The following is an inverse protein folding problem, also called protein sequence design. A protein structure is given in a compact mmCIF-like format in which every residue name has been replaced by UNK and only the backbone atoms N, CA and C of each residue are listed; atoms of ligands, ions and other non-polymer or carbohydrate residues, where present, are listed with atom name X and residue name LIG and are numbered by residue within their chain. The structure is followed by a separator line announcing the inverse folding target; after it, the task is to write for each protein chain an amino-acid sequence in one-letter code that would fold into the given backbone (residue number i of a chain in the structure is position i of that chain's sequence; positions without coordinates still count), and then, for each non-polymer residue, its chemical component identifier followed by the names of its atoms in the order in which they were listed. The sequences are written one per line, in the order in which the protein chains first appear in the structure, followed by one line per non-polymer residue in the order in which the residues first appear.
data_IF_350515535195
#
_entry.id   IF_350515535195
#
_cell.length_a   1.000
_cell.length_b   1.000
_cell.length_c   1.000
_cell.angle_alpha   90.00
_cell.angle_beta   90.00
_cell.angle_gamma   90.00
#
_symmetry.space_group_name_H-M   'P 1'
#
loop_
_entity.id
_entity.type
_entity.pdbx_description
1 polymer ?
#
# COMPACT_ATOMS: atom_id res chain seq x y z
N UNK A 1 -29.37 -42.05 36.36
CA UNK A 1 -30.57 -41.62 35.24
C UNK A 1 -29.42 -39.82 35.15
N UNK A 2 -28.90 -39.68 34.06
CA UNK A 2 -28.81 -38.67 33.44
C UNK A 2 -28.54 -37.23 34.42
N UNK A 3 -27.74 -36.06 33.88
CA UNK A 3 -26.27 -36.00 33.40
C UNK A 3 -26.22 -34.27 33.36
N UNK A 4 -24.96 -33.65 33.18
CA UNK A 4 -24.59 -32.67 32.74
C UNK A 4 -24.97 -31.79 33.02
N UNK A 5 -23.29 -30.69 33.45
CA UNK A 5 -24.24 -28.99 33.86
C UNK A 5 -22.64 -28.62 34.58
N UNK A 6 -21.34 -28.81 34.51
CA UNK A 6 -20.41 -27.92 34.58
C UNK A 6 -20.39 -26.74 33.93
N UNK A 7 -21.14 -25.80 34.26
CA UNK A 7 -20.69 -24.29 33.55
C UNK A 7 -19.23 -24.04 34.31
N UNK A 8 -17.90 -23.92 33.39
CA UNK A 8 -17.08 -22.87 33.81
C UNK A 8 -17.24 -21.38 33.59
N UNK A 9 -17.82 -20.75 33.78
CA UNK A 9 -17.62 -19.51 33.58
C UNK A 9 -16.29 -19.08 34.19
N UNK A 10 -15.51 -18.66 32.93
CA UNK A 10 -14.18 -18.44 33.59
C UNK A 10 -14.44 -17.27 32.93
N UNK A 11 -14.82 -15.98 33.93
CA UNK A 11 -14.23 -14.68 33.29
C UNK A 11 -13.31 -14.27 32.39
N UNK A 12 -14.07 -13.96 31.20
CA UNK A 12 -13.58 -12.91 30.65
C UNK A 12 -13.44 -11.58 31.11
N UNK A 13 -12.49 -11.12 31.24
CA UNK A 13 -11.78 -9.52 31.47
C UNK A 13 -10.82 -9.57 30.78
N UNK A 14 -10.78 -9.10 29.91
CA UNK A 14 -10.99 -7.27 29.52
C UNK A 14 -9.72 -6.71 29.54
N UNK A 15 -8.63 -6.96 29.24
CA UNK A 15 -7.71 -6.26 28.95
C UNK A 15 -8.10 -4.69 27.79
N UNK A 16 -7.85 -3.70 28.34
CA UNK A 16 -8.08 -2.44 27.50
C UNK A 16 -6.78 -2.82 26.42
N UNK A 17 -6.94 -3.25 25.17
CA UNK A 17 -6.19 -2.97 24.25
C UNK A 17 -6.06 -1.56 23.93
N UNK A 18 -5.00 -0.75 24.66
CA UNK A 18 -4.62 0.50 24.25
C UNK A 18 -3.45 -0.14 23.85
N UNK A 19 -3.17 -0.28 22.71
CA UNK A 19 -1.90 -1.18 21.94
C UNK A 19 -1.76 0.84 21.33
N UNK A 20 -1.24 1.77 21.95
CA UNK A 20 -0.41 2.49 21.10
C UNK A 20 1.32 1.77 20.99
N UNK A 21 1.07 0.80 20.15
CA UNK A 21 1.92 -0.30 19.01
C UNK A 21 2.49 0.95 18.01
N UNK A 22 3.51 1.32 18.27
CA UNK A 22 4.40 2.19 17.32
C UNK A 22 4.49 1.12 16.32
N UNK A 23 4.62 1.21 15.10
CA UNK A 23 5.00 0.17 13.94
C UNK A 23 6.19 -0.26 13.92
N UNK A 24 6.51 -1.80 13.55
CA UNK A 24 8.04 -2.04 13.63
C UNK A 24 8.56 -1.55 12.95
N UNK A 25 9.80 -1.20 13.25
CA UNK A 25 11.18 -0.41 12.14
C UNK A 25 11.14 -1.32 10.98
N UNK A 26 11.50 -2.22 11.03
CA UNK A 26 11.18 -3.47 9.81
C UNK A 26 10.52 -3.07 8.96
N UNK A 27 9.11 -3.06 9.37
CA UNK A 27 7.83 -2.89 8.89
C UNK A 27 7.89 -1.79 7.97
N UNK A 28 8.24 -0.41 9.24
CA UNK A 28 7.98 0.76 8.31
C UNK A 28 9.45 1.21 7.42
N UNK A 29 10.59 0.17 7.54
CA UNK A 29 11.69 0.53 6.33
C UNK A 29 11.24 -0.30 5.26
N UNK A 30 10.94 -1.17 5.29
CA UNK A 30 9.94 -2.24 3.72
C UNK A 30 9.26 -1.53 3.25
N UNK A 31 8.09 -1.27 4.23
CA UNK A 31 7.11 -0.49 2.99
C UNK A 31 7.91 0.91 2.50
N UNK A 32 8.55 1.31 3.18
CA UNK A 32 9.21 2.85 2.38
C UNK A 32 9.77 2.18 1.50
N UNK A 33 10.66 1.51 1.57
CA UNK A 33 11.74 0.86 0.28
C UNK A 33 11.07 0.75 -0.67
N UNK A 34 9.59 -0.33 -0.53
CA UNK A 34 8.93 -1.01 -1.43
C UNK A 34 7.98 0.44 -2.32
N UNK A 35 7.91 1.50 -1.54
CA UNK A 35 7.34 2.70 -2.18
C UNK A 35 8.00 3.18 -2.81
N UNK A 36 9.19 3.81 -2.58
CA UNK A 36 10.47 4.68 -3.09
C UNK A 36 10.70 3.57 -4.69
N UNK A 37 10.84 2.15 -4.63
CA UNK A 37 10.69 1.41 -5.87
C UNK A 37 9.71 1.58 -6.78
N UNK A 38 8.53 1.90 -6.62
CA UNK A 38 7.26 1.60 -7.26
C UNK A 38 7.58 3.41 -7.42
N UNK A 39 7.65 4.15 -6.98
CA UNK A 39 7.48 5.47 -7.02
C UNK A 39 8.71 6.08 -8.08
N UNK A 40 9.41 5.78 -7.84
CA UNK A 40 10.89 5.81 -9.20
C UNK A 40 10.54 5.80 -10.03
N UNK A 41 9.51 5.09 -10.57
CA UNK A 41 9.40 4.94 -12.11
C UNK A 41 7.80 5.04 -12.66
N UNK A 42 6.93 5.44 -11.71
CA UNK A 42 5.47 5.42 -12.27
C UNK A 42 5.63 6.24 -13.27
N UNK A 43 6.51 6.77 -13.96
CA UNK A 43 5.91 7.80 -15.32
C UNK A 43 6.33 6.89 -16.32
N UNK A 44 7.33 5.78 -15.80
CA UNK A 44 7.65 4.42 -16.89
C UNK A 44 6.11 3.82 -16.93
N UNK A 45 5.55 3.49 -16.01
CA UNK A 45 4.82 2.67 -16.57
C UNK A 45 3.47 3.36 -17.25
N UNK A 46 2.84 4.43 -17.48
CA UNK A 46 2.01 5.17 -18.60
C UNK A 46 3.19 5.16 -19.71
N UNK A 47 4.14 5.00 -19.74
CA UNK A 47 4.83 5.17 -21.09
C UNK A 47 5.02 3.65 -21.56
N UNK A 48 4.98 2.70 -20.86
CA UNK A 48 5.03 1.40 -21.54
C UNK A 48 3.65 0.67 -21.99
N UNK A 49 1.94 1.58 -21.16
CA UNK A 49 1.41 0.52 -21.71
C UNK A 49 0.95 0.56 -23.13
N UNK A 50 0.24 -0.33 -23.21
CA UNK A 50 -0.19 -0.32 -24.98
C UNK A 50 -1.04 0.68 -25.81
N UNK A 51 -1.52 0.48 -26.82
CA UNK A 51 -2.38 0.94 -27.34
C UNK A 51 -3.79 0.21 -26.77
N UNK A 52 -3.79 -1.03 -26.39
CA UNK A 52 -5.22 -1.58 -25.53
C UNK A 52 -5.17 -1.23 -24.08
N UNK A 53 -4.21 -0.33 -23.69
CA UNK A 53 -3.98 -0.38 -22.12
C UNK A 53 -3.31 -1.64 -21.21
N UNK A 54 -2.67 -2.46 -22.00
CA UNK A 54 -1.89 -3.91 -21.06
C UNK A 54 -0.31 -2.91 -21.08
N UNK A 55 0.07 -3.75 -19.72
CA UNK A 55 1.11 -3.08 -19.44
C UNK A 55 1.78 -4.38 -19.03
N UNK A 56 2.82 -4.82 -19.50
CA UNK A 56 3.48 -6.06 -19.16
C UNK A 56 5.27 -5.62 -19.47
N UNK A 57 5.86 -5.33 -18.34
CA UNK A 57 7.26 -4.42 -18.50
C UNK A 57 8.16 -4.79 -16.75
N UNK A 58 9.49 -5.27 -17.14
CA UNK A 58 10.54 -5.24 -16.16
C UNK A 58 11.14 -4.26 -16.26
N UNK A 59 11.25 -3.85 -14.70
CA UNK A 59 11.47 -2.11 -14.21
C UNK A 59 12.79 -2.74 -13.26
N UNK A 60 13.87 -1.58 -13.30
CA UNK A 60 15.36 -1.60 -13.11
C UNK A 60 14.82 -0.87 -11.56
N UNK A 61 15.39 -1.55 -10.29
CA UNK A 61 15.16 -0.46 -8.69
C UNK A 61 16.24 0.68 -8.37
N UNK A 62 15.92 1.62 -8.07
CA UNK A 62 16.78 2.75 -7.55
C UNK A 62 18.39 1.79 -7.71
N UNK A 63 18.69 1.20 -6.43
CA UNK A 63 19.75 0.23 -6.16
C UNK A 63 20.46 -0.68 -6.82
N UNK A 64 19.55 -1.17 -7.88
CA UNK A 64 19.57 -2.69 -8.23
C UNK A 64 18.74 -4.05 -7.81
N UNK A 65 18.35 -4.49 -9.11
CA UNK A 65 17.48 -5.62 -8.94
C UNK A 65 16.43 -5.42 -9.69
N UNK A 66 15.51 -5.92 -9.84
CA UNK A 66 14.21 -5.27 -10.67
C UNK A 66 12.89 -5.74 -10.01
N UNK A 67 11.38 -5.02 -10.65
CA UNK A 67 10.03 -5.94 -10.58
C UNK A 67 9.72 -5.92 -11.81
N UNK A 68 8.65 -6.78 -12.01
CA UNK A 68 7.91 -7.06 -13.15
C UNK A 68 6.53 -6.17 -12.32
N UNK A 69 5.89 -5.92 -13.92
CA UNK A 69 4.82 -4.97 -13.61
C UNK A 69 4.11 -5.36 -14.91
N UNK A 70 2.68 -6.14 -14.14
CA UNK A 70 1.84 -6.40 -15.13
C UNK A 70 -0.24 -5.98 -14.92
N UNK A 71 -0.33 -5.63 -16.01
CA UNK A 71 -1.83 -4.72 -16.12
C UNK A 71 -2.53 -4.49 -17.37
N UNK A 72 -3.92 -3.60 -16.68
CA UNK A 72 -4.37 -3.22 -17.82
C UNK A 72 -5.18 -2.33 -16.87
N UNK A 73 -4.70 -1.19 -18.00
CA UNK A 73 -5.54 0.62 -17.81
C UNK A 73 -6.97 0.38 -18.39
N UNK A 74 -7.80 0.04 -17.85
CA UNK A 74 -8.93 -0.31 -18.24
C UNK A 74 -9.70 0.66 -18.91
N UNK A 75 -9.44 2.04 -18.83
CA UNK A 75 -9.87 3.24 -19.16
C UNK A 75 -9.00 4.12 -18.32
N UNK A 76 -8.97 5.70 -18.73
CA UNK A 76 -8.34 6.88 -17.71
C UNK A 76 -8.52 7.02 -16.10
N UNK A 77 -9.88 6.54 -15.60
CA UNK A 77 -9.98 6.44 -14.31
C UNK A 77 -9.87 4.99 -13.74
N UNK A 78 -9.71 3.80 -14.43
CA UNK A 78 -9.83 2.47 -13.67
C UNK A 78 -8.33 1.95 -14.21
N UNK A 79 -7.33 1.52 -12.47
CA UNK A 79 -6.23 0.60 -13.51
C UNK A 79 -5.96 -0.20 -12.36
N UNK A 80 -6.01 -2.04 -13.12
CA UNK A 80 -5.39 -3.20 -12.21
C UNK A 80 -4.26 -3.26 -12.90
N UNK A 81 -3.24 -3.30 -11.60
CA UNK A 81 -1.61 -3.71 -12.05
C UNK A 81 -1.20 -4.63 -10.81
N UNK A 82 -0.55 -5.74 -11.30
CA UNK A 82 0.30 -6.57 -10.87
C UNK A 82 2.11 -6.25 -10.80
N UNK A 83 1.91 -5.88 -9.39
CA UNK A 83 3.72 -6.08 -9.30
C UNK A 83 4.47 -7.06 -8.27
N UNK A 84 5.43 -7.68 -9.23
CA UNK A 84 6.16 -8.98 -8.85
C UNK A 84 7.86 -8.90 -8.29
N UNK A 85 8.16 -7.92 -7.16
CA UNK A 85 9.21 -8.19 -6.83
C UNK A 85 9.77 -9.05 -6.96
N UNK A 86 11.32 -9.35 -7.42
CA UNK A 86 12.52 -10.03 -8.15
C UNK A 86 14.08 -9.84 -7.22
N UNK A 87 13.87 -9.67 -6.02
CA UNK A 87 14.87 -9.00 -5.37
C UNK A 87 15.70 -7.41 -5.66
N UNK A 88 14.28 -6.69 -5.54
CA UNK A 88 14.84 -5.59 -5.77
C UNK A 88 15.11 -4.50 -4.63
N UNK A 89 15.82 -3.88 -4.90
CA UNK A 89 16.80 -3.03 -3.87
C UNK A 89 16.77 -2.19 -3.74
N UNK A 90 16.00 -1.32 -2.79
CA UNK A 90 15.13 0.64 -2.28
C UNK A 90 15.63 0.60 -1.22
N UNK A 91 16.99 1.99 -1.00
CA UNK A 91 16.95 2.09 0.38
C UNK A 91 17.98 0.88 1.27
N UNK A 92 18.56 0.24 0.63
CA UNK A 92 19.23 -1.18 1.40
C UNK A 92 18.45 -2.36 2.10
N UNK A 93 17.04 -2.07 1.76
CA UNK A 93 16.19 -3.31 1.61
C UNK A 93 16.31 -3.95 0.15
N UNK A 94 16.03 -5.27 0.22
CA UNK A 94 15.97 -6.11 -0.88
C UNK A 94 14.76 -6.74 -0.54
N UNK A 95 13.55 -6.23 -1.73
CA UNK A 95 12.22 -6.80 -1.48
C UNK A 95 11.80 -7.90 -2.92
N UNK A 96 11.37 -8.69 -1.90
CA UNK A 96 10.78 -9.98 -2.94
C UNK A 96 9.00 -10.43 -2.46
N UNK A 97 8.37 -10.93 -3.57
CA UNK A 97 7.22 -11.06 -3.26
C UNK A 97 6.25 -10.51 -4.48
N UNK A 98 4.90 -10.21 -3.89
CA UNK A 98 3.90 -9.65 -5.26
C UNK A 98 2.97 -8.42 -4.62
N UNK A 99 2.46 -7.51 -5.04
CA UNK A 99 1.91 -6.73 -4.54
C UNK A 99 0.85 -6.15 -6.17
N UNK A 100 -0.55 -6.19 -5.92
CA UNK A 100 -1.69 -5.66 -6.26
C UNK A 100 -2.33 -4.62 -6.20
N UNK A 101 -2.21 -4.04 -7.60
CA UNK A 101 -2.95 -2.59 -7.00
C UNK A 101 -4.28 -2.81 -7.92
N UNK A 102 -5.66 -1.96 -6.98
CA UNK A 102 -6.42 -2.01 -7.86
C UNK A 102 -6.69 -0.71 -7.76
N UNK A 103 -7.06 0.64 -8.73
CA UNK A 103 -7.17 2.19 -8.72
C UNK A 103 -8.17 2.74 -9.45
N UNK A 104 -9.43 3.46 -9.13
CA UNK A 104 -10.32 4.44 -9.62
C UNK A 104 -9.87 5.71 -9.08
N UNK A 105 -10.29 6.67 -9.75
CA UNK A 105 -10.41 8.10 -10.03
C UNK A 105 -11.52 8.55 -10.48
N UNK A 106 -12.11 9.24 -9.52
CA UNK A 106 -13.23 10.22 -9.59
C UNK A 106 -12.80 11.71 -9.98
N UNK A 107 -13.40 11.91 -10.44
CA UNK A 107 -13.39 13.46 -10.90
C UNK A 107 -14.81 14.27 -11.22
N UNK A 108 -14.48 15.42 -10.43
CA UNK A 108 -15.88 16.34 -10.35
C UNK A 108 -15.67 17.64 -10.70
N UNK A 109 -16.60 18.47 -11.33
CA UNK A 109 -15.89 19.92 -11.30
C UNK A 109 -14.89 20.36 -10.73
N UNK A 110 -15.17 20.53 -9.37
CA UNK A 110 -14.04 21.17 -8.00
C UNK A 110 -13.28 20.40 -7.17
N UNK A 111 -13.09 18.90 -7.31
CA UNK A 111 -12.05 17.85 -6.67
C UNK A 111 -12.23 16.57 -7.33
N UNK A 112 -10.84 16.28 -7.41
CA UNK A 112 -10.50 14.97 -8.01
C UNK A 112 -10.28 13.63 -6.53
N UNK A 113 -10.52 12.68 -6.54
CA UNK A 113 -10.65 11.62 -5.65
C UNK A 113 -9.70 10.15 -6.37
N UNK A 114 -8.79 9.96 -5.77
CA UNK A 114 -8.04 8.99 -6.20
C UNK A 114 -8.14 7.43 -5.00
N UNK A 115 -8.73 6.87 -5.38
CA UNK A 115 -9.16 5.72 -4.41
C UNK A 115 -8.14 4.44 -5.10
N UNK A 116 -7.26 3.35 -3.96
CA UNK A 116 -6.58 2.38 -4.63
C UNK A 116 -6.42 1.39 -3.50
N UNK A 117 -6.68 0.67 -3.58
CA UNK A 117 -6.27 -0.44 -3.14
C UNK A 117 -5.38 -1.59 -3.26
N UNK A 118 -4.75 -1.59 -2.24
CA UNK A 118 -2.83 -2.67 -2.08
C UNK A 118 -3.17 -4.08 -1.58
N UNK A 119 -3.08 -4.54 -2.43
CA UNK A 119 -3.09 -6.29 -1.60
C UNK A 119 -2.00 -7.07 -1.87
N UNK A 120 -1.17 -7.81 -0.97
CA UNK A 120 0.02 -8.58 -1.72
C UNK A 120 0.57 -9.42 -0.06
N UNK A 121 1.60 -9.82 -0.17
CA UNK A 121 2.58 -10.15 0.25
C UNK A 121 4.13 -9.92 -0.14
N UNK A 122 4.43 -9.31 0.62
CA UNK A 122 5.93 -8.80 0.43
C UNK A 122 7.05 -9.60 1.63
N UNK A 123 8.73 -9.71 0.81
CA UNK A 123 9.53 -10.00 2.27
C UNK A 123 10.27 -9.33 1.94
N UNK A 124 11.31 -9.09 2.78
CA UNK A 124 12.11 -7.86 3.29
C UNK A 124 13.46 -8.42 3.72
N UNK A 125 14.24 -8.25 3.35
CA UNK A 125 15.88 -8.37 3.49
C UNK A 125 16.66 -7.50 3.65
N UNK A 126 18.24 -7.46 4.67
CA UNK A 126 19.15 -6.38 4.20
C UNK A 126 18.78 -5.42 5.49
N UNK A 127 18.77 -3.87 5.73
CA UNK A 127 18.52 -3.31 6.32
C UNK A 127 16.77 -3.17 7.25
N UNK A 128 16.29 -4.18 6.45
CA UNK A 128 14.91 -4.85 6.98
C UNK A 128 14.88 -5.69 6.88
N UNK A 129 14.07 -6.93 8.15
CA UNK A 129 13.92 -8.20 8.21
C UNK A 129 12.39 -8.59 8.83
N UNK A 130 11.38 -8.62 7.22
CA UNK A 130 10.17 -8.99 7.61
C UNK A 130 9.46 -9.73 6.61
N UNK A 131 8.38 -10.29 6.32
CA UNK A 131 7.50 -10.87 5.98
C UNK A 131 6.34 -10.03 6.32
N UNK A 132 5.30 -9.49 5.43
CA UNK A 132 4.29 -8.64 5.82
C UNK A 132 3.59 -9.15 4.26
N UNK A 133 1.97 -9.64 5.06
CA UNK A 133 1.25 -8.98 4.41
C UNK A 133 0.23 -7.63 4.10
N UNK A 134 0.23 -7.41 3.07
CA UNK A 134 -0.53 -5.63 2.45
C UNK A 134 -1.70 -6.31 2.36
N UNK A 135 -2.82 -5.42 2.80
CA UNK A 135 -3.93 -5.00 2.93
C UNK A 135 -4.22 -3.74 3.30
N UNK A 136 -4.15 -2.70 2.09
CA UNK A 136 -4.62 -0.76 2.89
C UNK A 136 -4.95 -0.95 1.54
N UNK A 137 -6.28 0.37 1.84
CA UNK A 137 -6.66 1.32 1.40
C UNK A 137 -6.37 2.59 1.40
N UNK A 138 -5.95 3.10 0.43
CA UNK A 138 -5.67 4.66 0.38
C UNK A 138 -6.61 5.45 -0.53
N UNK A 139 -7.29 6.47 0.15
CA UNK A 139 -8.35 7.44 -0.46
C UNK A 139 -7.36 9.12 -0.33
N UNK A 140 -6.75 9.32 -1.83
CA UNK A 140 -6.31 10.79 -1.56
C UNK A 140 -7.28 11.52 -2.57
N UNK A 141 -7.72 12.97 -1.86
CA UNK A 141 -9.06 13.52 -1.95
C UNK A 141 -8.33 15.47 -2.26
N UNK A 142 -8.32 15.70 -3.54
CA UNK A 142 -7.81 16.92 -4.09
C UNK A 142 -8.95 17.78 -4.20
N UNK A 143 -9.62 18.92 -3.40
CA UNK A 143 -10.43 19.95 -3.46
C UNK A 143 -9.69 21.34 -4.24
N UNK A 144 -10.29 21.62 -4.93
CA UNK A 144 -9.85 23.06 -5.62
C UNK A 144 -11.10 23.83 -5.12
N UNK A 145 -11.22 24.90 -4.49
CA UNK A 145 -11.74 26.19 -4.56
C UNK A 145 -11.64 27.05 -5.66
N UNK A 146 -12.81 27.14 -6.38
CA UNK A 146 -13.42 28.25 -7.60
C UNK A 146 -13.36 29.73 -6.64
N UNK A 147 -12.80 30.45 -7.49
CA UNK A 147 -12.49 31.83 -7.02
C UNK A 147 -11.25 32.37 -7.39
N UNK A 148 -11.32 33.92 -6.94
CA UNK A 148 -10.13 34.77 -6.92
C UNK A 148 -9.16 34.22 -6.16
N UNK A 149 -8.72 33.44 -5.42
CA UNK A 149 -7.94 32.94 -4.70
C UNK A 149 -7.79 31.15 -4.90
N UNK A 150 -7.36 30.51 -5.71
CA UNK A 150 -7.26 28.96 -6.38
C UNK A 150 -5.84 28.28 -4.68
N UNK A 151 -6.39 28.18 -3.63
CA UNK A 151 -6.07 27.34 -3.07
C UNK A 151 -7.00 25.67 -3.29
N UNK A 152 -5.53 24.48 -3.47
CA UNK A 152 -5.78 23.14 -3.34
C UNK A 152 -5.65 22.94 -1.81
N UNK A 153 -6.53 21.88 -1.68
CA UNK A 153 -6.68 21.13 -0.39
C UNK A 153 -6.27 19.86 -0.35
N UNK A 154 -5.43 19.12 -0.22
CA UNK A 154 -5.13 17.86 -0.43
C UNK A 154 -5.65 16.98 0.97
N UNK A 155 -6.28 16.02 0.83
CA UNK A 155 -6.28 15.18 2.17
C UNK A 155 -6.08 13.14 2.12
N UNK A 156 -5.26 13.21 2.19
CA UNK A 156 -5.05 11.59 1.84
C UNK A 156 -5.20 11.13 3.46
N UNK A 157 -5.78 9.82 3.56
CA UNK A 157 -6.11 8.92 4.79
C UNK A 157 -5.87 7.47 4.12
N UNK A 158 -5.36 6.74 5.09
CA UNK A 158 -4.98 5.36 4.41
C UNK A 158 -5.58 4.28 5.81
N UNK A 159 -6.24 2.88 5.27
CA UNK A 159 -6.77 2.43 6.13
C UNK A 159 -6.43 0.54 6.04
N UNK A 160 -6.60 -0.10 6.40
CA UNK A 160 -5.92 -1.53 6.59
C UNK A 160 -4.52 -1.60 7.58
N UNK A 161 -4.09 -2.39 6.96
CA UNK A 161 -2.57 -3.23 7.80
C UNK A 161 -1.47 -3.15 6.94
N UNK A 162 -0.50 -2.73 7.22
CA UNK A 162 0.80 -3.22 6.80
C UNK A 162 1.64 -4.32 7.82
N UNK A 163 2.05 -5.58 7.54
CA UNK A 163 2.72 -6.10 8.25
C UNK A 163 1.91 -6.36 9.81
N UNK A 164 0.80 -6.08 9.78
CA UNK A 164 -0.30 -6.60 10.79
C UNK A 164 -0.22 -5.14 12.08
N UNK A 165 0.53 -4.07 11.31
CA UNK A 165 0.32 -2.66 11.71
C UNK A 165 -0.64 -1.76 10.80
N UNK A 166 -1.34 -0.79 11.99
CA UNK A 166 -2.37 0.65 11.29
C UNK A 166 -1.46 0.93 10.04
N UNK A 167 -1.93 0.78 8.39
CA UNK A 167 -1.35 1.08 7.47
C UNK A 167 -1.28 2.69 7.97
N UNK A 168 -2.05 3.67 8.63
CA UNK A 168 -2.29 4.75 8.73
C UNK A 168 -0.44 5.14 9.41
N UNK A 169 -0.13 4.61 10.35
CA UNK A 169 0.28 4.61 11.32
C UNK A 169 1.87 4.00 10.74
N UNK A 170 2.14 3.51 9.62
CA UNK A 170 3.14 2.94 8.95
C UNK A 170 3.77 3.84 8.10
N UNK A 171 2.75 4.74 7.65
CA UNK A 171 2.89 5.46 6.56
C UNK A 171 3.50 6.83 7.12
N UNK A 172 3.11 7.25 7.84
CA UNK A 172 3.32 8.33 8.98
C UNK A 172 4.46 8.25 9.44
N UNK A 173 4.88 7.15 9.54
CA UNK A 173 6.19 6.50 10.29
C UNK A 173 7.08 6.57 8.78
N UNK A 174 6.81 6.22 7.78
CA UNK A 174 7.85 5.80 6.67
C UNK A 174 7.98 7.50 6.19
N UNK A 175 7.79 8.70 6.25
CA UNK A 175 7.20 9.55 6.07
C UNK A 175 7.93 10.74 7.09
N UNK A 176 8.62 10.27 7.95
CA UNK A 176 8.97 10.98 9.06
C UNK A 176 10.77 11.42 9.09
#
# INVERSE_FOLDING_TARGET
MRTLGKLLLTSAFLLPACADDDPDPDAVAGWRAASTALGSQGAQWKAEADADGELDTDLVCPSGGQYVVEGNIADANEFDVSVTFEGCNADGVLISGHLSMHAEVELTENSSRVHVDYQGELSFTGEAEATCEIDVVADVVVETTGGNDPSAHVEASFHGEICGYSAAAVVDASHG
#
